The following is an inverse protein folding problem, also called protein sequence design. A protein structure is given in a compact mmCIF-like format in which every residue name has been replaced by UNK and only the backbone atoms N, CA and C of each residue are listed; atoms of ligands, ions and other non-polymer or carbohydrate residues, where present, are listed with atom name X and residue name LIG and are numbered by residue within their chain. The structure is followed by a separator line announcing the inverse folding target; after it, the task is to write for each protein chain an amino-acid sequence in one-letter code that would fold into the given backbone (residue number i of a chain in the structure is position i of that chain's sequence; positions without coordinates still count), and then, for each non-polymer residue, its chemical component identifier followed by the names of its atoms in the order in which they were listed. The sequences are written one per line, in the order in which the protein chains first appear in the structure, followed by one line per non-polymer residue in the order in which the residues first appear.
data_IF_574941021117
#
_entry.id   IF_574941021117
#
_cell.length_a   1.000
_cell.length_b   1.000
_cell.length_c   1.000
_cell.angle_alpha   90.00
_cell.angle_beta   90.00
_cell.angle_gamma   90.00
#
_symmetry.space_group_name_H-M   'P 1'
#
loop_
_entity.id
_entity.type
_entity.pdbx_description
1 polymer ?
#
# COMPACT_ATOMS: atom_id res chain seq x y z
N UNK A 1 39.28 -60.46 -6.10
CA UNK A 1 38.24 -59.69 -6.69
C UNK A 1 37.74 -59.06 -5.29
N UNK A 2 38.28 -57.82 -4.97
CA UNK A 2 37.29 -56.85 -3.97
C UNK A 2 37.35 -55.67 -4.35
N UNK A 3 36.63 -54.71 -4.51
CA UNK A 3 36.60 -53.33 -4.75
C UNK A 3 35.88 -52.61 -3.93
N UNK A 4 36.75 -52.07 -2.87
CA UNK A 4 36.08 -50.65 -1.99
C UNK A 4 35.60 -49.36 -2.84
N UNK A 5 34.20 -49.46 -2.89
CA UNK A 5 33.80 -48.02 -3.54
C UNK A 5 33.50 -46.92 -1.99
N UNK A 6 34.65 -46.41 -2.12
CA UNK A 6 34.49 -44.90 -1.14
C UNK A 6 33.41 -44.05 -1.98
N UNK A 7 32.27 -44.17 -0.72
CA UNK A 7 30.93 -42.98 -1.35
C UNK A 7 32.07 -42.00 -1.08
N UNK A 8 32.17 -41.00 -1.60
CA UNK A 8 32.53 -39.42 -1.46
C UNK A 8 31.13 -38.79 -0.71
N UNK A 9 31.16 -38.41 0.54
CA UNK A 9 29.97 -37.58 0.69
C UNK A 9 30.22 -36.26 0.26
N UNK A 10 29.35 -35.58 -0.60
CA UNK A 10 29.08 -34.69 -1.07
C UNK A 10 28.03 -33.78 -0.21
N UNK A 11 29.22 -32.91 0.60
CA UNK A 11 28.67 -31.93 1.84
C UNK A 11 28.58 -30.86 1.03
N UNK A 12 27.18 -30.47 0.71
CA UNK A 12 26.83 -29.06 -0.06
C UNK A 12 27.85 -27.70 0.29
N UNK A 13 28.33 -26.96 -0.28
CA UNK A 13 29.13 -25.92 0.43
C UNK A 13 28.28 -25.30 1.14
N UNK A 14 29.06 -24.69 2.21
CA UNK A 14 28.76 -24.24 3.20
C UNK A 14 27.37 -23.23 2.85
N UNK A 15 26.54 -23.10 3.48
CA UNK A 15 25.28 -22.12 3.15
C UNK A 15 26.40 -20.11 3.02
N UNK A 16 26.34 -19.95 2.19
CA UNK A 16 26.41 -18.42 1.68
C UNK A 16 25.24 -17.85 2.45
N UNK A 17 25.64 -16.95 3.77
CA UNK A 17 24.79 -15.79 4.27
C UNK A 17 23.90 -15.29 3.26
N UNK A 18 22.51 -15.20 3.74
CA UNK A 18 21.74 -14.96 2.50
C UNK A 18 22.15 -13.45 2.19
N UNK A 19 21.65 -12.71 0.58
CA UNK A 19 22.74 -11.23 0.65
C UNK A 19 21.71 -10.52 1.34
N UNK A 20 22.61 -9.59 1.89
CA UNK A 20 21.43 -8.63 3.51
C UNK A 20 20.69 -7.53 2.37
N UNK A 21 19.26 -8.05 2.72
CA UNK A 21 18.24 -7.13 1.93
C UNK A 21 18.52 -5.43 2.14
N UNK A 22 19.35 -5.80 3.62
CA UNK A 22 19.09 -4.01 3.88
C UNK A 22 20.43 -3.67 3.71
N UNK A 23 20.61 -1.98 3.57
CA UNK A 23 21.58 -1.19 3.34
C UNK A 23 21.58 -0.77 4.36
N UNK A 24 22.96 -0.55 4.69
CA UNK A 24 23.67 0.10 6.30
C UNK A 24 23.24 1.78 6.13
N UNK A 25 22.51 2.11 5.09
CA UNK A 25 22.42 3.44 4.99
C UNK A 25 21.16 3.93 5.78
N UNK A 26 21.61 4.79 6.41
CA UNK A 26 20.86 5.40 7.46
C UNK A 26 19.44 6.32 6.71
N UNK A 27 18.47 6.69 7.08
CA UNK A 27 17.26 7.65 6.45
C UNK A 27 17.66 8.15 7.83
N UNK A 28 17.78 9.64 7.61
CA UNK A 28 17.67 10.51 8.74
C UNK A 28 16.42 10.97 8.84
N UNK A 29 15.73 9.94 9.58
CA UNK A 29 13.97 10.40 9.92
C UNK A 29 14.08 11.20 11.42
N UNK A 30 13.25 11.66 11.40
CA UNK A 30 12.85 12.67 12.62
C UNK A 30 11.70 11.55 13.97
N UNK A 31 11.92 12.21 14.61
CA UNK A 31 11.14 10.73 15.70
C UNK A 31 9.42 10.71 15.18
N UNK A 32 8.94 9.67 15.35
CA UNK A 32 7.97 9.45 15.04
C UNK A 32 6.94 9.65 15.99
N UNK A 33 5.66 9.73 15.58
CA UNK A 33 4.55 10.73 16.02
C UNK A 33 2.82 9.85 15.89
N UNK A 34 2.46 9.83 17.27
CA UNK A 34 1.12 9.17 16.70
C UNK A 34 0.46 10.42 16.87
N UNK A 35 -0.82 9.97 15.68
CA UNK A 35 -1.32 10.72 15.00
C UNK A 35 -2.72 10.12 15.94
N UNK A 36 -3.22 9.38 15.63
CA UNK A 36 -4.40 8.83 16.19
C UNK A 36 -4.63 7.30 16.79
N UNK A 37 -4.98 7.36 18.33
CA UNK A 37 -5.23 5.80 18.73
C UNK A 37 -6.79 5.44 18.60
N UNK A 38 -6.70 4.23 18.23
CA UNK A 38 -7.91 3.24 17.61
C UNK A 38 -7.79 2.81 18.95
N UNK A 39 -9.53 2.81 19.74
CA UNK A 39 -9.83 2.14 20.43
C UNK A 39 -9.61 0.44 19.82
N UNK A 40 -9.57 -0.26 21.27
CA UNK A 40 -9.46 -1.62 21.36
C UNK A 40 -10.94 -2.41 20.51
N UNK A 41 -10.42 -3.03 19.95
CA UNK A 41 -11.91 -3.41 18.98
C UNK A 41 -12.27 -2.96 17.25
N UNK A 42 -11.39 -1.86 17.38
CA UNK A 42 -11.67 -0.96 16.31
C UNK A 42 -10.95 -2.07 15.00
N UNK A 43 -11.75 -1.85 13.78
CA UNK A 43 -11.05 -2.90 12.32
C UNK A 43 -10.92 -2.17 11.87
N UNK A 44 -10.61 -0.73 12.07
CA UNK A 44 -9.89 -0.14 10.91
C UNK A 44 -9.22 -0.61 10.29
N UNK A 45 -7.92 -0.34 9.49
CA UNK A 45 -7.15 -1.39 8.21
C UNK A 45 -6.93 -0.54 6.99
N UNK A 46 -6.07 -0.80 6.29
CA UNK A 46 -5.52 -0.35 4.98
C UNK A 46 -5.93 1.40 4.83
N UNK A 47 -4.96 2.33 5.61
CA UNK A 47 -4.91 3.16 5.81
C UNK A 47 -4.33 3.81 4.13
N UNK A 48 -4.87 4.90 3.47
CA UNK A 48 -4.64 5.55 2.49
C UNK A 48 -4.70 7.71 2.86
N UNK A 49 -3.80 7.85 2.28
CA UNK A 49 -3.90 9.66 3.01
C UNK A 49 -3.11 10.28 1.26
N UNK A 50 -4.40 11.11 1.35
CA UNK A 50 -4.03 11.63 0.06
C UNK A 50 -4.23 13.47 0.39
N UNK A 51 -3.57 14.48 -0.38
CA UNK A 51 -4.26 15.68 -0.31
C UNK A 51 -4.67 15.90 -1.70
N UNK A 52 -6.04 16.67 -1.55
CA UNK A 52 -6.20 16.90 -2.96
C UNK A 52 -6.46 18.64 -2.94
N UNK A 53 -6.99 18.90 -4.22
CA UNK A 53 -6.70 20.69 -4.23
C UNK A 53 -5.62 21.22 -4.80
N UNK A 54 -5.71 22.28 -4.95
CA UNK A 54 -4.99 23.06 -5.58
C UNK A 54 -4.86 23.46 -6.74
N UNK A 55 -5.82 22.91 -7.49
CA UNK A 55 -6.98 23.05 -8.93
C UNK A 55 -7.64 23.88 -9.27
N UNK A 56 -7.92 24.48 -10.55
CA UNK A 56 -9.27 25.55 -11.02
C UNK A 56 -10.30 24.72 -10.69
N UNK A 57 -10.85 23.46 -10.06
CA UNK A 57 -12.26 22.86 -9.81
C UNK A 57 -12.16 22.39 -8.40
N UNK A 58 -10.86 22.61 -7.93
CA UNK A 58 -10.75 22.45 -6.32
C UNK A 58 -9.59 23.29 -5.08
N UNK A 59 -10.22 24.32 -5.18
CA UNK A 59 -9.02 25.76 -4.88
C UNK A 59 -8.29 25.48 -3.60
N UNK A 60 -9.12 25.22 -2.53
CA UNK A 60 -8.76 24.63 -1.50
C UNK A 60 -7.71 23.34 -1.10
N UNK A 61 -6.60 23.19 -0.82
CA UNK A 61 -6.34 22.16 -0.51
C UNK A 61 -6.58 21.18 1.04
N UNK A 62 -6.90 19.81 0.79
CA UNK A 62 -7.24 19.15 1.35
C UNK A 62 -7.25 18.13 1.40
N UNK A 63 -6.69 17.40 2.93
CA UNK A 63 -6.24 16.22 3.42
C UNK A 63 -7.53 15.28 3.76
N UNK A 64 -7.20 14.01 3.21
CA UNK A 64 -8.53 12.81 3.05
C UNK A 64 -6.89 11.96 3.53
N UNK A 65 -8.20 11.30 4.27
CA UNK A 65 -7.68 9.62 5.35
C UNK A 65 -9.02 8.94 4.44
N UNK A 66 -8.62 7.65 4.03
CA UNK A 66 -9.26 6.13 3.66
C UNK A 66 -8.57 5.27 4.46
N UNK A 67 -9.98 4.32 5.10
CA UNK A 67 -9.59 3.35 5.59
C UNK A 67 -10.76 2.40 5.24
N UNK A 68 -10.38 1.11 5.33
CA UNK A 68 -11.54 -0.44 5.72
C UNK A 68 -11.87 0.25 7.16
N UNK A 69 -12.84 -0.71 7.42
CA UNK A 69 -13.55 -0.76 8.72
C UNK A 69 -14.22 -1.91 8.58
N UNK A 70 -14.56 -2.91 9.85
CA UNK A 70 -15.62 -3.95 10.09
C UNK A 70 -16.79 -2.91 10.29
N UNK A 71 -17.99 -3.07 10.29
CA UNK A 71 -19.31 -2.38 10.59
C UNK A 71 -19.12 -3.04 12.42
N UNK A 72 -19.04 -2.28 13.79
CA UNK A 72 -19.23 -2.34 15.23
C UNK A 72 -20.38 -3.20 15.73
N UNK A 73 -21.16 -3.67 14.88
CA UNK A 73 -22.66 -4.17 15.16
C UNK A 73 -22.60 -5.57 15.01
N UNK A 74 -21.82 -6.74 14.37
CA UNK A 74 -21.87 -8.13 13.73
C UNK A 74 -21.05 -8.90 14.82
N UNK A 75 -21.35 -9.15 15.80
CA UNK A 75 -20.90 -10.58 16.62
C UNK A 75 -21.41 -11.65 15.83
N UNK A 76 -20.90 -12.20 14.86
CA UNK A 76 -21.50 -13.86 13.71
C UNK A 76 -21.79 -13.22 12.53
N UNK A 77 -20.69 -13.43 11.27
CA UNK A 77 -21.28 -14.52 10.71
C UNK A 77 -21.27 -13.47 9.38
N UNK A 78 -21.52 -12.40 9.30
CA UNK A 78 -21.47 -11.24 7.40
C UNK A 78 -20.75 -10.02 8.27
N UNK A 79 -19.79 -10.02 8.18
CA UNK A 79 -18.93 -8.58 8.13
C UNK A 79 -19.56 -7.40 6.98
N UNK A 80 -20.39 -6.29 7.28
CA UNK A 80 -20.66 -5.73 6.42
C UNK A 80 -19.48 -5.15 6.53
N UNK A 81 -18.59 -4.85 5.22
CA UNK A 81 -17.47 -3.70 4.97
C UNK A 81 -17.84 -2.61 5.05
N UNK A 82 -17.39 -1.96 5.42
CA UNK A 82 -17.55 -0.02 5.22
C UNK A 82 -16.14 0.32 4.96
N UNK A 83 -15.73 1.39 3.66
CA UNK A 83 -14.97 2.13 3.62
C UNK A 83 -15.45 3.41 4.41
N UNK A 84 -14.24 3.76 5.35
CA UNK A 84 -14.46 5.06 5.88
C UNK A 84 -13.40 6.49 5.67
N UNK A 85 -13.94 7.39 5.22
CA UNK A 85 -13.36 8.43 4.86
C UNK A 85 -13.61 9.90 6.07
N UNK A 86 -11.90 10.16 6.04
CA UNK A 86 -12.21 11.09 7.01
C UNK A 86 -11.63 12.58 6.31
N UNK A 87 -12.55 13.81 6.43
CA UNK A 87 -12.57 15.28 5.38
C UNK A 87 -12.15 15.99 6.63
N UNK A 88 -11.36 17.03 6.06
CA UNK A 88 -10.63 18.35 6.74
C UNK A 88 -9.99 18.28 7.85
N UNK A 89 -8.95 17.13 7.38
CA UNK A 89 -8.05 17.14 8.53
C UNK A 89 -7.07 17.73 8.10
N UNK A 90 -6.22 18.53 9.55
CA UNK A 90 -4.99 18.92 9.46
C UNK A 90 -4.20 19.11 8.02
N UNK A 91 -3.49 19.65 7.26
CA UNK A 91 -2.79 19.51 6.21
C UNK A 91 -1.66 18.88 6.61
N UNK A 92 -1.36 18.64 7.86
CA UNK A 92 0.18 18.19 8.17
C UNK A 92 -0.10 16.81 9.38
N UNK A 93 -1.30 16.66 9.41
CA UNK A 93 -2.29 15.99 10.73
C UNK A 93 -0.94 15.98 12.08
N UNK A 94 -0.33 17.31 11.94
CA UNK A 94 0.33 17.98 13.24
C UNK A 94 -0.57 18.26 14.63
N UNK A 95 0.03 18.12 15.56
CA UNK A 95 -0.19 18.13 16.89
C UNK A 95 -0.47 17.12 17.81
N UNK A 96 -0.19 17.61 19.40
CA UNK A 96 -0.60 16.44 20.06
C UNK A 96 -1.76 15.48 19.77
N UNK A 97 -1.71 14.29 20.73
CA UNK A 97 -2.91 13.23 20.49
C UNK A 97 -4.66 14.09 19.93
N UNK A 98 -4.49 14.88 20.97
CA UNK A 98 -5.44 15.67 21.07
C UNK A 98 -6.19 16.90 19.84
N UNK A 99 -4.94 17.21 18.95
CA UNK A 99 -5.64 17.67 17.90
C UNK A 99 -5.40 17.11 16.77
N UNK A 100 -4.63 16.21 16.11
CA UNK A 100 -4.76 14.79 14.80
C UNK A 100 -6.22 14.17 15.51
N UNK A 101 -6.05 13.95 16.46
CA UNK A 101 -7.74 13.34 16.72
C UNK A 101 -8.81 14.17 15.97
N UNK A 102 -9.19 15.10 16.20
CA UNK A 102 -10.29 16.45 15.66
C UNK A 102 -10.91 15.62 13.98
N UNK A 103 -10.07 15.37 13.52
CA UNK A 103 -10.03 14.49 11.75
C UNK A 103 -10.70 13.15 12.49
N UNK A 104 -10.27 12.38 13.31
CA UNK A 104 -11.27 10.83 13.09
C UNK A 104 -12.04 11.20 14.70
N UNK A 105 -12.41 12.32 15.35
CA UNK A 105 -13.06 12.41 16.58
C UNK A 105 -14.96 12.65 16.36
N UNK A 106 -14.36 13.48 14.97
CA UNK A 106 -15.93 13.70 14.34
C UNK A 106 -16.08 13.10 13.65
N UNK A 107 -17.94 12.31 14.23
CA UNK A 107 -18.86 11.95 13.15
C UNK A 107 -19.14 12.51 11.83
N UNK A 108 -18.93 13.91 11.70
CA UNK A 108 -19.13 14.49 10.70
C UNK A 108 -18.15 14.88 9.87
N UNK A 109 -16.72 14.43 10.09
CA UNK A 109 -15.80 14.21 9.02
C UNK A 109 -15.73 12.79 8.59
N UNK A 110 -16.43 11.97 9.37
CA UNK A 110 -16.42 10.36 8.88
C UNK A 110 -17.93 10.39 7.89
N UNK A 111 -17.40 9.88 6.43
CA UNK A 111 -18.13 9.47 5.45
C UNK A 111 -17.96 8.14 5.44
N UNK A 112 -19.25 7.20 6.15
CA UNK A 112 -19.34 5.37 5.64
C UNK A 112 -19.72 5.56 4.61
N UNK A 113 -19.06 5.09 3.49
CA UNK A 113 -19.86 4.02 1.71
C UNK A 113 -20.06 3.12 2.66
N UNK A 114 -21.67 2.87 2.78
CA UNK A 114 -22.11 1.38 2.55
C UNK A 114 -22.23 0.75 1.53
N UNK A 115 -22.15 -0.30 0.96
CA UNK A 115 -22.13 -0.81 -0.05
C UNK A 115 -22.74 -2.25 0.10
N UNK A 116 -24.10 -2.91 0.00
CA UNK A 116 -24.30 -4.04 -0.04
C UNK A 116 -24.07 -5.64 -0.71
N UNK A 117 -23.12 -4.80 -1.97
CA UNK A 117 -22.64 -5.88 -3.01
C UNK A 117 -21.51 -5.74 -2.84
N UNK A 118 -20.19 -5.26 -2.01
CA UNK A 118 -18.98 -4.45 -2.38
C UNK A 118 -18.07 -4.60 -1.66
N UNK A 119 -18.19 -5.56 -0.40
CA UNK A 119 -17.26 -6.16 0.82
C UNK A 119 -15.86 -6.42 0.33
N UNK A 120 -15.99 -6.54 -1.11
CA UNK A 120 -14.57 -7.00 -1.83
C UNK A 120 -13.72 -5.74 -1.94
N UNK A 121 -14.44 -4.54 -2.37
CA UNK A 121 -13.25 -2.68 -2.41
C UNK A 121 -12.81 -2.62 -1.64
N UNK A 122 -12.93 -2.63 -0.31
CA UNK A 122 -12.22 -1.97 0.81
C UNK A 122 -10.77 -2.46 1.06
N UNK A 123 -10.97 -4.02 0.90
CA UNK A 123 -9.56 -4.70 0.91
C UNK A 123 -8.16 -4.24 0.32
N UNK A 124 -8.58 -3.67 -1.10
CA UNK A 124 -7.32 -3.71 -2.28
C UNK A 124 -7.31 -2.35 -2.51
N UNK A 125 -8.22 -1.10 -2.44
CA UNK A 125 -8.12 -0.02 -2.75
C UNK A 125 -6.94 0.88 -2.54
N UNK A 126 -6.26 0.78 -4.24
CA UNK A 126 -5.33 2.47 -4.39
C UNK A 126 -6.05 3.85 -4.55
N UNK A 127 -5.31 4.80 -4.11
CA UNK A 127 -5.71 6.29 -4.19
C UNK A 127 -4.87 7.09 -5.17
N UNK A 128 -5.30 7.73 -5.90
CA UNK A 128 -4.13 8.81 -6.87
C UNK A 128 -5.54 10.22 -6.86
N UNK A 129 -4.31 11.32 -6.09
CA UNK A 129 -4.98 12.53 -6.93
C UNK A 129 -4.15 12.72 -7.85
N UNK A 130 -4.49 13.27 -9.14
CA UNK A 130 -3.87 13.41 -10.95
C UNK A 130 -4.83 14.31 -11.53
N UNK A 131 -4.08 15.41 -12.03
CA UNK A 131 -5.21 16.27 -12.77
C UNK A 131 -6.40 17.28 -12.22
N UNK A 132 -6.45 17.00 -11.41
CA UNK A 132 -7.36 17.71 -10.27
C UNK A 132 -8.56 16.58 -10.27
N UNK A 133 -8.63 15.38 -10.15
CA UNK A 133 -9.16 14.41 -9.58
C UNK A 133 -9.11 13.24 -9.01
N UNK A 134 -9.71 12.63 -8.31
CA UNK A 134 -9.58 11.45 -7.54
C UNK A 134 -9.38 10.12 -8.19
N UNK A 135 -8.50 9.16 -8.36
CA UNK A 135 -9.07 7.91 -8.99
C UNK A 135 -8.88 7.08 -7.54
N UNK A 136 -9.74 6.25 -7.82
CA UNK A 136 -9.55 4.82 -6.73
C UNK A 136 -9.67 3.84 -7.93
N UNK A 137 -8.24 2.73 -7.53
CA UNK A 137 -8.81 1.28 -8.41
C UNK A 137 -8.72 0.24 -7.36
N UNK A 138 -9.48 -0.46 -7.29
CA UNK A 138 -9.37 -1.76 -6.72
C UNK A 138 -10.61 -2.48 -6.86
N UNK A 139 -10.66 -3.64 -5.63
CA UNK A 139 -11.69 -4.54 -5.50
C UNK A 139 -10.90 -5.86 -5.19
N UNK A 140 -11.40 -6.45 -4.51
CA UNK A 140 -10.76 -7.94 -4.04
C UNK A 140 -11.48 -8.90 -5.21
N UNK A 141 -11.30 -9.13 -6.41
CA UNK A 141 -11.62 -10.79 -6.47
C UNK A 141 -11.31 -11.41 -6.09
N UNK A 142 -12.19 -11.92 -5.32
CA UNK A 142 -12.31 -13.40 -4.60
C UNK A 142 -12.32 -14.53 -5.60
N UNK A 143 -11.76 -15.16 -5.71
CA UNK A 143 -12.52 -16.25 -6.21
C UNK A 143 -12.89 -17.33 -5.80
N UNK A 144 -12.94 -17.93 -4.70
CA UNK A 144 -13.17 -18.53 -4.08
C UNK A 144 -14.84 -18.30 -3.43
N UNK A 145 -15.26 -17.34 -3.36
CA UNK A 145 -16.54 -16.52 -2.94
C UNK A 145 -17.51 -16.92 -4.23
N UNK A 146 -17.55 -17.88 -5.09
CA UNK A 146 -18.08 -18.41 -6.24
C UNK A 146 -19.81 -18.02 -6.16
N UNK A 147 -20.11 -16.40 -6.97
CA UNK A 147 -21.29 -16.43 -7.33
C UNK A 147 -21.32 -15.08 -8.23
N UNK A 148 -20.17 -14.77 -8.49
CA UNK A 148 -20.32 -13.26 -9.99
C UNK A 148 -19.79 -13.96 -11.43
N UNK A 149 -21.06 -13.92 -12.29
CA UNK A 149 -20.59 -14.20 -13.54
C UNK A 149 -19.26 -12.81 -14.12
N UNK A 150 -18.94 -13.37 -14.61
CA UNK A 150 -17.87 -12.82 -15.51
C UNK A 150 -18.60 -11.10 -15.48
N UNK A 151 -17.75 -10.67 -14.79
CA UNK A 151 -18.16 -9.48 -14.65
C UNK A 151 -17.05 -8.42 -13.93
N UNK A 152 -16.26 -7.55 -14.89
CA UNK A 152 -15.64 -6.64 -14.14
C UNK A 152 -16.03 -5.47 -13.60
N UNK A 153 -15.68 -5.80 -12.11
CA UNK A 153 -15.93 -3.89 -11.61
C UNK A 153 -15.08 -3.26 -11.46
N UNK A 154 -15.68 -2.65 -12.79
CA UNK A 154 -15.78 -1.04 -12.75
C UNK A 154 -16.96 -0.69 -12.72
N UNK A 155 -17.00 0.20 -10.84
CA UNK A 155 -17.63 0.98 -10.82
C UNK A 155 -16.86 1.85 -10.35
N UNK A 156 -17.16 2.67 -10.94
CA UNK A 156 -17.01 4.19 -10.69
C UNK A 156 -18.28 4.37 -9.37
N UNK A 157 -17.99 4.63 -8.64
CA UNK A 157 -18.98 4.89 -7.28
C UNK A 157 -18.50 6.73 -7.31
N UNK A 158 -19.92 7.19 -7.97
CA UNK A 158 -20.62 7.95 -6.88
C UNK A 158 -20.13 8.36 -5.50
N UNK A 159 -18.55 8.10 -5.42
CA UNK A 159 -17.51 9.04 -4.62
C UNK A 159 -17.74 10.75 -4.47
N UNK A 160 -17.73 11.14 -6.26
CA UNK A 160 -18.14 12.23 -6.58
C UNK A 160 -19.59 12.65 -6.20
N UNK A 161 -20.82 11.82 -6.44
CA UNK A 161 -22.20 12.54 -5.55
C UNK A 161 -22.29 12.17 -4.46
N UNK A 162 -22.05 11.62 -3.42
CA UNK A 162 -21.37 11.41 -2.09
C UNK A 162 -20.65 12.50 -1.99
N UNK A 163 -19.61 13.02 -2.05
CA UNK A 163 -18.32 13.59 -1.67
C UNK A 163 -19.27 14.97 -2.22
N UNK A 164 -19.76 15.48 -3.13
CA UNK A 164 -20.55 16.40 -3.52
C UNK A 164 -21.90 16.56 -2.62
N UNK A 165 -22.64 15.19 -2.15
CA UNK A 165 -24.04 15.76 -1.06
C UNK A 165 -23.13 15.46 0.08
N UNK A 166 -22.30 15.04 0.67
CA UNK A 166 -21.35 15.78 1.76
C UNK A 166 -21.13 17.41 1.74
N UNK A 167 -20.27 17.88 0.30
CA UNK A 167 -19.89 18.68 0.29
C UNK A 167 -21.47 20.09 -0.17
N UNK A 168 -22.42 19.50 -0.89
CA UNK A 168 -23.64 20.02 -0.81
C UNK A 168 -24.29 20.42 0.96
N UNK A 169 -24.28 19.16 1.61
CA UNK A 169 -24.65 19.47 3.15
C UNK A 169 -23.64 20.05 4.13
N UNK A 170 -22.46 20.37 3.92
CA UNK A 170 -22.25 21.27 4.68
C UNK A 170 -21.41 22.88 3.73
N UNK A 171 -22.28 23.08 2.99
CA UNK A 171 -21.72 24.32 2.33
C UNK A 171 -23.19 25.43 1.81
N UNK A 172 -23.23 26.67 2.47
CA UNK A 172 -24.21 27.27 2.16
C UNK A 172 -23.99 27.82 0.39
N UNK A 173 -24.17 27.93 -0.66
CA UNK A 173 -23.71 28.39 -2.08
C UNK A 173 -22.57 28.04 -2.25
N UNK A 174 -22.44 27.62 -3.67
CA UNK A 174 -21.76 27.57 -4.76
C UNK A 174 -20.86 26.62 -5.54
N UNK A 175 -21.39 26.27 -6.59
CA UNK A 175 -20.64 25.34 -7.73
C UNK A 175 -20.81 24.11 -8.18
N UNK A 176 -21.76 23.75 -8.87
CA UNK A 176 -21.68 22.18 -9.13
C UNK A 176 -20.45 22.17 -9.98
N UNK A 177 -19.60 20.79 -9.44
CA UNK A 177 -18.66 20.24 -10.14
C UNK A 177 -19.14 19.86 -11.49
N UNK A 178 -18.38 20.29 -12.59
CA UNK A 178 -18.11 19.34 -13.98
C UNK A 178 -18.09 18.09 -13.92
N UNK A 179 -19.36 17.27 -13.82
CA UNK A 179 -19.32 15.80 -14.29
C UNK A 179 -17.67 15.66 -14.95
N UNK A 180 -16.95 14.44 -14.42
CA UNK A 180 -16.06 13.80 -15.05
C UNK A 180 -16.90 13.14 -16.25
N UNK A 181 -15.75 13.84 -17.61
CA UNK A 181 -16.43 12.83 -18.81
C UNK A 181 -16.11 11.48 -18.56
N UNK A 182 -17.08 10.78 -18.57
CA UNK A 182 -17.01 8.93 -18.83
C UNK A 182 -16.44 8.50 -18.06
N UNK A 183 -17.17 7.78 -16.75
CA UNK A 183 -17.13 7.25 -15.74
C UNK A 183 -17.70 5.59 -16.37
N UNK A 184 -17.93 5.50 -17.16
CA UNK A 184 -18.49 4.07 -17.53
C UNK A 184 -17.41 2.90 -18.55
N UNK A 185 -16.10 3.26 -18.10
CA UNK A 185 -15.48 2.60 -19.08
C UNK A 185 -13.69 2.15 -18.43
N UNK A 186 -13.94 2.14 -17.15
CA UNK A 186 -12.37 1.46 -16.71
C UNK A 186 -12.21 -0.01 -16.92
N UNK A 187 -10.94 -0.62 -17.13
CA UNK A 187 -10.77 -1.64 -17.43
C UNK A 187 -10.69 -2.25 -15.93
N UNK A 188 -11.28 -3.28 -15.63
CA UNK A 188 -11.53 -3.64 -14.39
C UNK A 188 -10.40 -4.27 -14.15
N UNK A 189 -9.38 -4.31 -13.18
CA UNK A 189 -7.98 -5.48 -12.73
C UNK A 189 -9.01 -6.50 -12.62
N UNK A 190 -8.67 -7.76 -13.45
CA UNK A 190 -9.17 -9.00 -12.97
C UNK A 190 -8.19 -9.98 -12.17
N UNK A 191 -8.55 -10.81 -12.03
CA UNK A 191 -7.49 -11.58 -11.30
C UNK A 191 -7.16 -12.43 -12.35
N UNK A 192 -7.67 -12.64 -13.44
CA UNK A 192 -6.42 -13.80 -14.90
C UNK A 192 -5.93 -12.37 -15.69
N UNK A 193 -5.92 -11.00 -14.78
CA UNK A 193 -4.95 -9.88 -15.71
C UNK A 193 -3.47 -10.55 -15.69
N UNK A 194 -3.34 -10.38 -17.11
CA UNK A 194 -1.65 -10.83 -17.71
C UNK A 194 -0.37 -10.65 -17.16
N UNK A 195 0.17 -11.91 -16.70
CA UNK A 195 1.99 -11.50 -16.20
C UNK A 195 1.48 -11.87 -14.75
N UNK A 196 0.05 -11.78 -14.07
CA UNK A 196 0.15 -11.64 -12.71
C UNK A 196 0.52 -13.32 -12.15
N UNK A 197 0.86 -12.98 -10.98
CA UNK A 197 2.06 -14.22 -10.00
C UNK A 197 1.09 -14.21 -8.62
N UNK A 198 0.63 -15.57 -9.15
CA UNK A 198 -0.16 -16.49 -8.40
C UNK A 198 0.26 -17.98 -7.79
N UNK A 199 0.79 -18.30 -7.24
CA UNK A 199 1.87 -20.16 -7.26
C UNK A 199 0.78 -20.69 -6.18
N UNK A 200 -0.49 -20.20 -5.57
CA UNK A 200 -1.09 -20.74 -4.31
C UNK A 200 -2.24 -21.55 -5.16
N UNK A 201 -2.46 -22.86 -5.62
CA UNK A 201 -3.04 -23.87 -6.46
C UNK A 201 -4.47 -23.11 -6.33
N UNK A 202 -5.36 -22.92 -4.74
CA UNK A 202 -6.45 -22.71 -4.81
C UNK A 202 -6.96 -21.88 -5.31
N UNK A 203 -6.20 -20.85 -5.64
CA UNK A 203 -6.56 -19.53 -6.61
C UNK A 203 -6.47 -19.29 -8.13
N UNK A 204 -5.86 -20.43 -8.48
CA UNK A 204 -5.61 -20.71 -10.36
C UNK A 204 -6.55 -20.96 -10.67
N UNK A 205 -6.86 -20.30 -11.99
CA UNK A 205 -5.59 -19.24 -12.74
C UNK A 205 -5.62 -18.03 -12.21
N UNK A 206 -6.49 -17.33 -11.40
CA UNK A 206 -6.93 -16.25 -11.18
C UNK A 206 -5.92 -15.69 -9.53
N UNK A 207 -5.50 -14.18 -9.86
CA UNK A 207 -4.85 -14.10 -8.80
C UNK A 207 -6.00 -13.51 -7.60
N UNK A 208 -5.67 -13.76 -6.58
CA UNK A 208 -6.96 -13.13 -5.14
C UNK A 208 -6.46 -11.27 -5.13
N UNK A 209 -5.67 -11.22 -5.45
CA UNK A 209 -4.30 -9.58 -4.87
C UNK A 209 -4.76 -9.55 -3.44
N UNK A 210 -4.93 -10.25 -2.75
CA UNK A 210 -5.18 -9.41 -1.09
C UNK A 210 -4.42 -8.65 -0.69
N UNK A 211 -4.55 -7.98 0.28
CA UNK A 211 -3.72 -6.45 0.50
C UNK A 211 -3.76 -5.03 0.24
N UNK A 212 -3.23 -4.60 -0.35
CA UNK A 212 -3.82 -3.08 -0.61
C UNK A 212 -2.85 -2.87 -1.92
N UNK A 213 -3.41 -1.94 -2.96
CA UNK A 213 -3.07 -1.65 -3.87
C UNK A 213 -2.40 0.12 -3.80
N UNK A 214 -1.21 -0.25 -4.86
CA UNK A 214 -0.99 1.15 -4.44
C UNK A 214 -1.10 1.97 -6.20
N UNK A 215 -1.25 2.99 -6.27
CA UNK A 215 -0.99 3.88 -7.52
C UNK A 215 -0.56 5.12 -7.65
N UNK A 216 0.71 5.22 -8.18
CA UNK A 216 1.43 5.92 -7.78
C UNK A 216 1.81 6.33 -9.70
N UNK A 217 2.16 7.72 -9.97
CA UNK A 217 2.99 8.59 -11.01
C UNK A 217 3.89 8.71 -10.99
N UNK A 218 4.77 8.11 -12.39
CA UNK A 218 6.24 8.32 -12.97
C UNK A 218 6.19 9.25 -14.38
N UNK A 219 6.62 10.69 -14.09
CA UNK A 219 6.35 11.21 -15.79
C UNK A 219 5.27 11.52 -15.50
N UNK A 220 4.83 10.34 -16.91
CA UNK A 220 3.57 10.69 -17.55
C UNK A 220 2.96 8.81 -17.85
N UNK A 221 3.56 8.05 -16.83
CA UNK A 221 3.28 6.68 -16.37
C UNK A 221 2.33 6.79 -15.39
N UNK A 222 1.41 6.06 -15.60
CA UNK A 222 0.81 5.21 -14.10
C UNK A 222 1.26 3.79 -13.42
N UNK A 223 1.55 4.05 -12.31
CA UNK A 223 2.11 2.11 -11.69
C UNK A 223 1.20 1.52 -11.12
N UNK A 224 0.75 0.28 -11.17
CA UNK A 224 -0.35 -0.20 -10.35
C UNK A 224 0.45 -1.30 -9.63
N UNK A 225 0.56 -1.35 -8.10
CA UNK A 225 1.46 -2.30 -7.47
C UNK A 225 0.72 -3.03 -6.92
N UNK A 226 0.81 -4.00 -7.38
CA UNK A 226 -0.29 -5.43 -6.18
C UNK A 226 0.55 -6.21 -5.71
N UNK A 227 -0.07 -6.85 -4.33
CA UNK A 227 0.38 -8.11 -4.00
C UNK A 227 0.90 -9.36 -5.20
N UNK A 228 1.74 -10.16 -5.12
CA UNK A 228 2.33 -11.18 -6.07
C UNK A 228 2.79 -11.96 -4.84
N UNK A 229 2.32 -13.84 -5.48
CA UNK A 229 2.45 -15.10 -4.42
C UNK A 229 3.43 -15.60 -4.97
N UNK A 230 4.59 -15.84 -4.40
CA UNK A 230 5.83 -16.49 -5.07
C UNK A 230 5.87 -17.81 -4.95
N UNK A 231 5.11 -18.16 -3.96
CA UNK A 231 5.06 -19.31 -2.96
C UNK A 231 3.78 -20.42 -3.37
N UNK A 232 3.74 -21.33 -3.30
CA UNK A 232 2.37 -21.97 -3.33
C UNK A 232 2.19 -23.66 -2.53
N UNK A 233 3.45 -22.91 -1.53
CA UNK A 233 3.35 -24.15 -0.53
C UNK A 233 2.81 -23.50 0.90
N UNK A 234 2.25 -24.37 1.58
CA UNK A 234 1.98 -23.79 2.96
C UNK A 234 3.55 -24.16 3.87
N UNK A 235 3.38 -23.36 5.09
CA UNK A 235 4.27 -23.32 6.20
C UNK A 235 4.11 -24.63 6.91
N UNK A 236 4.65 -24.37 7.91
CA UNK A 236 4.37 -25.52 9.30
C UNK A 236 3.17 -25.29 10.00
N UNK A 237 2.68 -24.09 9.63
CA UNK A 237 1.00 -23.66 10.57
C UNK A 237 -0.06 -23.24 9.52
N UNK A 238 0.28 -23.98 8.22
CA UNK A 238 -0.72 -23.83 6.99
C UNK A 238 -0.90 -22.63 6.67
N UNK A 239 -0.30 -21.71 6.80
CA UNK A 239 -0.22 -20.28 6.50
C UNK A 239 0.99 -20.28 5.21
N UNK A 240 0.67 -19.39 4.01
CA UNK A 240 1.61 -19.11 2.78
C UNK A 240 2.12 -17.92 3.28
N UNK A 241 3.55 -18.26 3.20
CA UNK A 241 4.70 -17.25 3.02
C UNK A 241 5.33 -16.58 1.48
N UNK A 242 6.57 -16.22 0.92
CA UNK A 242 6.44 -16.13 -0.20
C UNK A 242 5.56 -14.53 -0.65
N UNK A 243 5.15 -13.90 0.11
CA UNK A 243 4.68 -12.63 -0.31
C UNK A 243 5.05 -11.69 -1.10
N UNK A 244 4.86 -11.05 -2.39
CA UNK A 244 5.89 -10.11 -2.44
C UNK A 244 4.73 -9.06 -3.37
N UNK A 245 5.23 -8.05 -4.03
CA UNK A 245 4.84 -7.25 -4.97
C UNK A 245 4.90 -6.83 -6.02
N UNK A 246 4.14 -6.81 -7.27
CA UNK A 246 4.19 -6.98 -8.85
C UNK A 246 4.02 -5.72 -9.10
N UNK A 247 4.02 -5.23 -10.09
CA UNK A 247 4.24 -3.98 -11.26
C UNK A 247 3.39 -4.08 -12.54
N UNK A 248 2.23 -3.07 -12.80
CA UNK A 248 1.90 -2.66 -14.03
C UNK A 248 1.90 -1.81 -14.28
N UNK A 249 2.14 -1.00 -15.28
CA UNK A 249 2.53 0.45 -16.05
C UNK A 249 0.66 0.72 -16.98
N UNK A 250 0.21 1.88 -17.00
CA UNK A 250 -0.19 2.26 -17.89
C UNK A 250 0.56 4.01 -18.18
N UNK A 251 0.81 3.81 -19.61
CA UNK A 251 0.98 5.41 -19.98
C UNK A 251 0.15 6.21 -20.55
N UNK A 252 -1.45 5.95 -20.36
CA UNK A 252 -2.49 6.54 -21.42
C UNK A 252 -3.25 7.29 -19.67
N UNK A 253 -3.68 6.50 -19.00
CA UNK A 253 -4.35 7.04 -17.72
C UNK A 253 -4.36 6.16 -16.87
N UNK A 254 -4.43 6.74 -15.12
CA UNK A 254 -4.61 6.18 -13.86
C UNK A 254 -5.85 5.04 -13.86
N UNK A 255 -6.60 4.69 -14.81
CA UNK A 255 -7.47 3.69 -14.69
C UNK A 255 -6.98 2.48 -15.67
N UNK A 256 -5.87 2.81 -16.54
CA UNK A 256 -5.34 1.60 -17.46
C UNK A 256 -5.60 2.44 -18.97
N UNK A 257 -5.24 1.39 -20.06
CA UNK A 257 -4.81 -0.08 -19.78
C UNK A 257 -4.09 -0.50 -19.22
N UNK A 258 -3.69 -1.22 -18.37
CA UNK A 258 -1.99 -1.61 -17.69
C UNK A 258 -2.07 -2.90 -18.39
N UNK A 259 -1.14 -2.41 -18.67
CA UNK A 259 0.10 -3.83 -19.09
C UNK A 259 0.26 -4.98 -18.10
N UNK A 260 0.86 -5.84 -18.72
CA UNK A 260 0.90 -7.48 -17.80
C UNK A 260 1.94 -6.80 -16.86
N UNK A 261 1.32 -7.64 -15.52
CA UNK A 261 2.41 -7.41 -14.53
C UNK A 261 3.54 -8.29 -14.43
N UNK A 262 4.42 -7.48 -13.78
CA UNK A 262 5.95 -8.36 -13.60
C UNK A 262 6.02 -8.50 -11.96
N UNK A 263 6.77 -9.18 -11.29
CA UNK A 263 7.13 -9.08 -9.82
C UNK A 263 8.18 -8.00 -10.09
N UNK A 264 8.28 -7.29 -9.00
CA UNK A 264 8.95 -6.07 -8.97
C UNK A 264 10.68 -6.79 -8.26
N UNK A 265 11.64 -6.34 -8.54
CA UNK A 265 13.06 -6.54 -8.36
C UNK A 265 13.65 -5.31 -7.14
N UNK A 266 13.62 -6.35 -6.13
CA UNK A 266 14.40 -5.49 -5.03
C UNK A 266 15.67 -6.44 -4.57
N UNK A 267 17.10 -5.71 -5.12
CA UNK A 267 18.30 -6.50 -4.57
C UNK A 267 18.20 -7.20 -3.12
N UNK A 268 18.84 -8.30 -2.65
CA UNK A 268 18.11 -9.11 -2.06
C UNK A 268 17.19 -10.32 -1.50
N UNK A 269 15.36 -9.68 -2.36
CA UNK A 269 14.70 -10.29 -2.54
C UNK A 269 14.74 -11.81 -3.50
N UNK A 270 15.40 -12.24 -3.42
CA UNK A 270 15.57 -13.62 -4.92
C UNK A 270 15.08 -14.72 -3.68
N UNK A 271 14.24 -15.56 -4.98
CA UNK A 271 14.02 -16.84 -4.69
C UNK A 271 15.52 -17.88 -4.87
N UNK A 272 15.76 -18.58 -3.81
CA UNK A 272 14.34 -19.87 -3.27
C UNK A 272 14.15 -18.70 -1.80
N UNK A 273 15.28 -17.41 -1.20
CA UNK A 273 15.08 -17.05 0.03
C UNK A 273 13.50 -16.43 -0.11
N UNK A 274 12.82 -16.11 -0.83
CA UNK A 274 11.76 -15.87 -1.21
C UNK A 274 10.46 -16.36 0.09
N UNK A 275 11.14 -17.66 0.43
CA UNK A 275 10.25 -18.12 1.20
C UNK A 275 10.01 -17.80 2.66
N UNK A 276 11.14 -17.21 3.13
CA UNK A 276 11.23 -16.38 4.41
C UNK A 276 11.38 -14.90 4.45
N UNK A 277 11.13 -14.40 3.54
CA UNK A 277 11.38 -13.02 2.88
C UNK A 277 9.46 -12.79 2.70
N UNK A 278 9.07 -12.03 3.33
CA UNK A 278 7.72 -11.80 3.28
C UNK A 278 7.17 -10.41 3.45
N UNK A 279 6.46 -9.97 2.05
CA UNK A 279 6.12 -8.48 1.77
C UNK A 279 4.60 -8.55 1.75
N UNK A 280 3.55 -8.06 2.97
CA UNK A 280 2.58 -8.13 2.47
C UNK A 280 1.45 -7.61 1.58
N UNK A 281 2.28 -6.29 0.85
CA UNK A 281 2.27 -5.56 0.07
C UNK A 281 3.17 -4.14 0.38
N UNK A 282 3.09 -3.54 -0.90
CA UNK A 282 4.01 -2.32 -0.67
C UNK A 282 3.14 -1.24 -0.47
N UNK A 283 3.17 -0.03 0.12
CA UNK A 283 3.00 1.72 -0.05
C UNK A 283 3.53 2.09 -0.88
N UNK A 284 3.47 2.45 -2.13
CA UNK A 284 4.46 3.05 -3.34
C UNK A 284 3.77 4.29 -3.57
N UNK A 285 4.38 5.47 -3.60
CA UNK A 285 3.76 6.89 -4.16
C UNK A 285 5.06 7.59 -5.32
N UNK A 286 4.71 8.88 -5.95
CA UNK A 286 5.64 9.20 -6.04
C UNK A 286 6.71 9.89 -5.28
N UNK A 287 7.77 9.85 -5.69
CA UNK A 287 8.56 10.89 -4.74
C UNK A 287 8.71 12.36 -4.35
N UNK A 288 8.44 12.60 -3.38
CA UNK A 288 8.36 14.29 -3.42
C UNK A 288 9.01 14.89 -3.19
N UNK A 289 10.32 14.13 -3.00
CA UNK A 289 11.49 14.70 -3.23
C UNK A 289 12.50 15.07 -4.46
N UNK A 290 12.01 14.24 -5.50
CA UNK A 290 12.36 14.05 -6.87
C UNK A 290 11.30 13.22 -7.68
N UNK A 291 9.95 14.70 -7.47
CA UNK A 291 9.08 14.55 -8.31
C UNK A 291 9.17 13.99 -10.48
N UNK A 292 8.21 13.13 -10.44
CA UNK A 292 8.33 12.72 -11.69
C UNK A 292 9.18 11.64 -12.20
N UNK A 293 10.65 11.95 -11.39
CA UNK A 293 11.52 11.08 -11.87
C UNK A 293 11.34 9.80 -10.83
N UNK A 294 11.31 9.73 -10.08
CA UNK A 294 11.37 8.41 -9.05
C UNK A 294 9.75 8.44 -7.86
N UNK A 295 10.08 6.83 -7.71
CA UNK A 295 8.96 6.83 -6.52
C UNK A 295 9.81 6.50 -5.56
N UNK A 296 8.88 6.65 -4.35
CA UNK A 296 9.30 6.16 -3.44
C UNK A 296 7.69 4.77 -2.61
N UNK A 297 9.10 4.07 -1.78
CA UNK A 297 7.82 2.44 -1.67
C UNK A 297 8.51 2.47 -0.03
N UNK A 298 7.39 1.92 0.84
CA UNK A 298 7.24 1.22 1.95
C UNK A 298 7.19 -0.18 1.70
N UNK A 299 8.11 -1.18 2.60
CA UNK A 299 7.58 -2.30 2.60
C UNK A 299 7.71 -2.75 3.72
N UNK A 300 6.39 -3.26 4.55
CA UNK A 300 6.70 -4.08 5.80
C UNK A 300 7.36 -5.83 5.50
N UNK A 301 8.43 -5.62 5.94
CA UNK A 301 9.60 -6.77 5.75
C UNK A 301 9.73 -7.47 6.61
N UNK A 302 8.91 -8.34 6.59
CA UNK A 302 9.16 -9.72 7.88
C UNK A 302 10.15 -11.02 6.90
N UNK A 303 11.59 -11.17 7.86
CA UNK A 303 12.61 -12.39 7.47
C UNK A 303 12.67 -13.37 8.97
N UNK A 304 13.18 -14.18 8.77
CA UNK A 304 14.00 -14.93 10.21
C UNK A 304 14.35 -13.92 10.94
N UNK A 305 13.82 -13.43 12.20
CA UNK A 305 14.56 -12.84 12.98
C UNK A 305 14.66 -11.30 12.81
N UNK A 306 13.79 -10.84 11.79
CA UNK A 306 14.07 -9.30 11.12
C UNK A 306 12.48 -9.27 10.91
N UNK A 307 11.85 -7.84 11.31
CA UNK A 307 10.85 -7.40 10.86
C UNK A 307 10.69 -5.85 10.95
N UNK A 308 10.50 -5.43 9.74
CA UNK A 308 11.00 -4.02 9.83
C UNK A 308 10.01 -2.89 8.66
N UNK A 309 10.19 -2.15 8.52
CA UNK A 309 9.30 -0.90 7.44
C UNK A 309 10.63 -0.28 6.68
N UNK A 310 11.22 -0.90 5.57
CA UNK A 310 11.83 -1.12 4.67
C UNK A 310 11.65 0.13 3.73
N UNK A 311 12.36 1.10 3.54
CA UNK A 311 12.27 2.40 2.65
C UNK A 311 13.23 1.90 1.22
N UNK A 312 12.52 1.93 0.17
CA UNK A 312 13.49 1.57 -1.31
C UNK A 312 13.07 3.09 -2.38
N UNK A 313 13.51 3.01 -3.41
CA UNK A 313 13.18 4.19 -4.55
C UNK A 313 13.35 3.36 -5.58
N UNK A 314 12.44 4.08 -6.77
CA UNK A 314 12.95 3.21 -8.02
C UNK A 314 12.39 4.62 -9.03
N UNK A 315 13.47 4.19 -10.22
CA UNK A 315 12.97 5.24 -11.07
C UNK A 315 12.49 4.95 -12.65
N UNK A 316 11.63 3.25 -12.63
CA UNK A 316 10.99 2.89 -13.48
C UNK A 316 9.61 2.32 -13.16
N UNK A 317 9.13 2.20 -11.73
CA UNK A 317 8.23 1.17 -10.97
C UNK A 317 8.89 -0.39 -11.20
N UNK A 318 9.84 -0.87 -11.64
CA UNK A 318 10.22 -2.20 -11.45
C UNK A 318 11.48 -2.35 -10.70
N UNK A 319 12.29 -1.95 -11.21
CA UNK A 319 13.70 -2.08 -9.87
C UNK A 319 13.68 -1.35 -8.96
N UNK A 320 13.56 -1.62 -7.52
CA UNK A 320 13.72 -0.67 -6.14
C UNK A 320 15.12 -0.70 -6.14
N UNK A 321 15.72 0.16 -4.95
CA UNK A 321 16.80 -0.13 -4.87
C UNK A 321 17.03 -1.14 -3.53
N UNK A 322 17.84 -1.38 -2.76
CA UNK A 322 17.76 -2.05 -1.57
C UNK A 322 16.77 -1.36 -0.24
N UNK A 323 16.45 -2.07 0.62
CA UNK A 323 15.96 -0.99 1.80
C UNK A 323 16.85 -0.73 2.62
N UNK A 324 16.53 0.31 2.79
CA UNK A 324 16.68 0.63 4.31
C UNK A 324 15.99 0.70 5.29
N UNK A 325 16.50 0.47 6.56
CA UNK A 325 15.62 0.53 7.37
C UNK A 325 14.99 1.48 7.98
N UNK A 326 13.55 1.90 7.61
CA UNK A 326 13.07 3.22 7.82
C UNK A 326 12.56 3.14 9.22
N UNK A 327 12.09 2.14 9.78
CA UNK A 327 11.28 1.68 11.44
C UNK A 327 11.41 -0.12 11.66
N UNK A 328 11.40 -0.32 12.49
CA UNK A 328 11.36 -1.63 13.33
C UNK A 328 9.73 -1.97 13.28
N UNK A 329 9.16 -3.19 13.14
CA UNK A 329 7.76 -3.52 13.23
C UNK A 329 8.39 -4.73 14.29
N UNK A 330 6.65 -5.27 14.23
CA UNK A 330 6.59 -6.54 15.65
C UNK A 330 6.65 -7.38 14.53
N UNK A 331 7.24 -8.67 14.71
CA UNK A 331 6.70 -9.87 13.90
C UNK A 331 5.25 -10.51 14.43
N UNK A 332 4.18 -10.56 13.52
CA UNK A 332 3.16 -11.02 13.84
C UNK A 332 3.00 -12.64 14.05
N UNK A 333 3.91 -13.32 13.63
CA UNK A 333 3.67 -14.60 13.09
C UNK A 333 3.27 -15.14 11.38
N UNK A 334 3.16 -16.07 11.49
CA UNK A 334 2.51 -16.60 10.31
C UNK A 334 2.97 -15.68 8.48
N UNK A 335 4.52 -15.39 8.40
CA UNK A 335 4.71 -14.34 7.95
C UNK A 335 4.24 -13.16 7.87
N UNK A 336 4.16 -12.20 8.91
CA UNK A 336 3.33 -11.20 8.60
C UNK A 336 4.40 -9.77 9.66
N UNK A 337 4.48 -8.91 9.39
CA UNK A 337 4.51 -8.04 10.43
C UNK A 337 3.51 -7.37 10.76
N UNK A 338 3.40 -6.98 12.40
CA UNK A 338 1.73 -6.32 13.10
C UNK A 338 1.95 -4.64 12.50
N UNK A 339 2.58 -4.16 11.71
CA UNK A 339 2.67 -2.92 11.36
C UNK A 339 2.31 -2.49 10.19
N UNK A 340 1.59 -1.53 9.11
CA UNK A 340 1.21 -1.71 8.02
C UNK A 340 1.58 -0.23 7.76
N UNK A 341 2.38 -0.26 6.44
CA UNK A 341 2.83 1.15 6.38
C UNK A 341 0.61 2.11 5.37
N UNK A 342 0.76 3.10 5.70
CA UNK A 342 -0.73 3.76 4.64
C UNK A 342 -0.07 4.26 3.53
N UNK A 343 -0.99 3.92 2.40
CA UNK A 343 -0.64 4.63 0.97
C UNK A 343 -0.43 6.19 0.40
N UNK A 344 0.74 6.76 0.46
CA UNK A 344 0.39 7.80 0.22
C UNK A 344 1.64 8.93 1.36
N UNK A 345 1.86 10.21 0.82
CA UNK A 345 2.76 10.73 1.43
C UNK A 345 2.05 12.09 1.28
N UNK A 346 2.25 12.85 2.66
CA UNK A 346 1.83 14.41 3.20
C UNK A 346 3.16 15.16 2.75
N UNK A 347 3.30 16.36 2.00
CA UNK A 347 4.23 17.03 2.34
C UNK A 347 3.94 18.65 2.97
N UNK A 348 4.63 18.49 4.41
CA UNK A 348 4.27 19.70 4.69
C UNK A 348 5.51 20.92 4.21
N UNK A 349 4.79 21.89 3.25
CA UNK A 349 5.39 22.66 2.87
C UNK A 349 6.34 23.55 3.40
N UNK A 350 5.86 23.84 4.47
CA UNK A 350 6.38 25.37 5.33
C UNK A 350 8.03 24.08 6.43
N UNK A 351 7.69 22.83 6.69
CA UNK A 351 9.14 22.22 7.39
C UNK A 351 10.18 21.59 5.95
N UNK A 352 9.39 21.96 4.66
CA UNK A 352 9.66 20.62 3.84
C UNK A 352 10.07 19.27 4.10
N UNK A 353 9.20 18.71 4.51
CA UNK A 353 9.19 17.53 5.22
C UNK A 353 8.32 16.80 4.64
N UNK A 354 8.44 15.71 4.27
CA UNK A 354 7.53 14.62 3.79
C UNK A 354 7.17 13.62 4.90
N UNK A 355 5.73 13.45 5.27
CA UNK A 355 5.55 12.59 6.34
C UNK A 355 4.86 11.32 5.69
N UNK A 356 5.50 9.92 6.02
CA UNK A 356 5.03 8.82 5.90
C UNK A 356 4.09 7.81 6.77
N UNK A 357 3.08 7.30 6.73
CA UNK A 357 2.39 7.04 7.81
C UNK A 357 2.27 5.93 7.93
N UNK A 358 2.42 5.37 9.06
CA UNK A 358 2.44 3.52 9.56
C UNK A 358 0.97 3.25 10.67
N UNK A 359 0.21 2.64 9.95
CA UNK A 359 -0.90 1.54 11.07
C UNK A 359 0.46 1.17 11.76
N UNK A 360 0.15 1.25 13.56
CA UNK A 360 0.97 0.13 14.01
C UNK A 360 -0.06 -0.22 14.80
N UNK A 361 0.37 -1.52 15.32
CA UNK A 361 -0.41 -2.66 15.65
C UNK A 361 -2.01 -3.03 15.07
N UNK A 362 -1.92 -3.60 13.54
CA UNK A 362 -2.99 -3.76 13.12
C UNK A 362 -3.71 -4.30 13.41
N UNK A 363 -5.32 -4.24 14.11
CA UNK A 363 -5.99 -5.45 14.43
C UNK A 363 -6.29 -6.69 13.54
N UNK A 364 -6.47 -7.79 14.29
CA UNK A 364 -6.83 -9.27 14.05
C UNK A 364 -5.52 -9.92 12.77
N UNK A 365 -4.50 -9.22 13.13
CA UNK A 365 -2.95 -9.45 12.54
C UNK A 365 -2.22 -10.12 13.35
N UNK A 366 -2.44 -11.76 13.37
CA UNK A 366 -1.43 -12.24 14.06
C UNK A 366 -1.81 -12.26 15.50
N UNK A 367 -0.36 -12.53 15.99
CA UNK A 367 -0.10 -11.66 17.73
C UNK A 367 0.08 -10.98 18.18
N UNK A 368 -0.49 -10.05 17.63
CA UNK A 368 -0.35 -8.52 18.16
C UNK A 368 -0.83 -7.93 19.45
N UNK A 369 0.15 -7.32 20.29
CA UNK A 369 -0.20 -6.83 21.95
C UNK A 369 0.15 -5.35 21.55
N UNK A 370 -0.97 -4.66 22.35
CA UNK A 370 -0.69 -3.36 22.51
C UNK A 370 -1.75 -2.81 21.22
N UNK A 371 -2.05 -1.05 21.91
CA UNK A 371 -2.52 0.11 21.49
C UNK A 371 -2.50 -0.21 19.41
N UNK A 372 -3.38 -0.32 18.54
CA UNK A 372 -3.56 0.19 17.19
C UNK A 372 -3.43 1.50 17.02
N UNK A 373 -2.82 1.96 16.27
CA UNK A 373 -2.26 3.24 16.42
C UNK A 373 -2.09 3.88 14.95
N UNK A 374 -2.50 4.81 14.04
CA UNK A 374 -1.52 5.66 12.77
C UNK A 374 -0.86 6.89 13.73
N UNK A 375 0.30 6.25 13.22
CA UNK A 375 1.21 7.09 13.43
C UNK A 375 2.08 7.60 12.17
N UNK A 376 3.17 8.60 12.20
CA UNK A 376 4.02 9.34 10.89
C UNK A 376 5.15 9.78 11.19
N UNK A 377 6.28 9.09 10.30
CA UNK A 377 7.46 9.25 9.97
C UNK A 377 8.05 10.40 8.84
N UNK A 378 8.41 11.73 10.04
CA UNK A 378 8.93 12.93 9.30
C UNK A 378 10.29 12.36 8.65
N UNK A 379 10.55 12.76 7.23
CA UNK A 379 11.70 12.74 6.44
C UNK A 379 12.04 14.43 5.55
N UNK A 380 12.96 15.03 5.96
CA UNK A 380 13.02 15.83 5.52
C UNK A 380 13.46 16.10 3.89
N UNK A 381 12.72 16.62 2.83
CA UNK A 381 12.80 16.55 1.50
C UNK A 381 14.39 16.55 1.17
N UNK A 382 15.41 17.28 2.00
CA UNK A 382 16.93 17.13 1.16
C UNK A 382 17.36 15.72 1.78
N UNK A 383 16.80 15.36 3.06
CA UNK A 383 17.12 13.63 3.58
C UNK A 383 17.19 13.00 2.17
N UNK A 384 15.55 12.86 2.09
CA UNK A 384 14.98 12.12 0.81
C UNK A 384 15.52 11.91 -0.36
N UNK A 385 15.85 13.62 -0.58
CA UNK A 385 16.60 13.52 -2.26
C UNK A 385 17.80 12.65 -2.34
N UNK A 386 18.62 13.25 -0.57
CA UNK A 386 19.76 12.87 -0.65
C UNK A 386 20.17 11.07 -0.97
N UNK A 387 18.73 10.35 -0.20
CA UNK A 387 19.34 9.23 0.16
C UNK A 387 18.31 8.25 -1.50
N UNK A 388 17.61 9.00 -2.03
CA UNK A 388 17.13 8.87 -3.39
C UNK A 388 18.68 8.93 -4.45
N UNK A 389 19.41 9.65 -4.27
CA UNK A 389 20.79 9.93 -5.45
C UNK A 389 21.40 9.37 -5.18
N UNK A 390 21.73 8.54 -3.46
CA UNK A 390 22.51 7.20 -3.26
C UNK A 390 22.17 6.52 -3.73
N UNK A 391 20.66 5.81 -3.84
CA UNK A 391 19.71 4.88 -3.69
C UNK A 391 19.63 4.60 -4.82
N UNK A 392 19.31 5.19 -5.69
CA UNK A 392 18.79 5.02 -7.10
C UNK A 392 19.21 3.32 -7.97
N UNK A 393 18.78 2.45 -8.56
CA UNK A 393 19.27 2.08 -9.65
C UNK A 393 19.86 1.86 -10.43
N UNK A 394 21.30 1.35 -10.90
CA UNK A 394 22.40 1.59 -11.82
C UNK A 394 21.09 1.97 -13.19
N UNK A 395 21.69 2.73 -14.26
CA UNK A 395 20.99 2.84 -14.86
C UNK A 395 19.76 4.14 -14.78
N UNK A 396 19.70 4.74 -13.34
CA UNK A 396 18.39 5.25 -13.48
C UNK A 396 18.78 7.33 -13.86
N UNK A 397 18.66 7.65 -14.56
CA UNK A 397 18.82 9.14 -14.47
C UNK A 397 18.92 10.09 -13.51
N UNK A 398 19.92 10.49 -13.08
CA UNK A 398 20.65 10.73 -11.87
C UNK A 398 20.77 12.25 -11.95
N UNK A 399 20.15 13.46 -11.44
CA UNK A 399 20.21 14.53 -11.46
C UNK A 399 21.43 15.37 -10.53
N UNK A 400 22.12 15.86 -10.82
CA UNK A 400 22.73 17.32 -9.88
C UNK A 400 21.87 17.56 -9.04
#
# INVERSE_FOLDING_TARGET
MMFTAMVALWLPPASAAPPRVLHDALVRAGPEAVVHRFESGSSARYFSVVRVGGAKNWPTRETFVFARRASPTHVGGNEHEWVSFWRDCDATLRGTEKQASGCFASSQNLTNVRSPRETNWAHNTALLWDAGAVYALGGRDNPTHHRVRDGAYSRTYETQSRLDAAARASAPSTRRLPPPEDLRGTPALRGAHAGCVEKRPQFAPNCEFDGRFSLARLGSTYHLFARANLVGEKGARGHFGGRFVQSAASTTSPRGPFGAFSVVDVPGFRAPFARALNVYFAAVTSNPADPDNSLVALFPLRDEGLAILGLGVSCDGKRFSRLAVLANTTDAGDFRTADHPADGVLVDDTSQTALFFVHRNVPSIGNVTGPSALTRIPITLSSLRAFTRSQLPAGCPRRP
#
